data_IF_474979570675
#
_entry.id   IF_474979570675
#
_cell.length_a   1.000
_cell.length_b   1.000
_cell.length_c   1.000
_cell.angle_alpha   90.00
_cell.angle_beta   90.00
_cell.angle_gamma   90.00
#
_symmetry.space_group_name_H-M   'P 1'
#
loop_
_entity.id
_entity.type
_entity.pdbx_description
1 polymer ?
#
# COMPACT_ATOMS: atom_id res chain seq x y z
N UNK A 1 -2.91 2.58 -21.86
CA UNK A 1 -2.47 1.27 -19.99
C UNK A 1 -1.65 -0.10 -20.83
N UNK A 2 -1.00 -1.01 -20.92
CA UNK A 2 -0.71 -2.02 -21.72
C UNK A 2 -1.20 -2.84 -20.24
N UNK A 3 -2.09 -3.91 -20.76
CA UNK A 3 -3.30 -4.40 -19.82
C UNK A 3 -2.03 -5.66 -19.39
N UNK A 4 -1.26 -5.89 -19.64
CA UNK A 4 0.02 -6.64 -19.06
C UNK A 4 0.57 -6.00 -17.70
N UNK A 5 0.63 -4.72 -17.54
CA UNK A 5 1.16 -3.98 -16.55
C UNK A 5 0.46 -4.38 -15.27
N UNK A 6 -1.16 -4.40 -15.63
CA UNK A 6 -2.19 -3.93 -14.98
C UNK A 6 -2.80 -5.43 -14.52
N UNK A 7 -2.19 -6.61 -14.60
CA UNK A 7 -2.69 -8.35 -14.83
C UNK A 7 -1.63 -8.45 -13.69
N UNK A 8 -0.13 -7.74 -13.89
CA UNK A 8 0.97 -8.18 -13.21
C UNK A 8 0.89 -7.57 -11.41
N UNK A 9 0.47 -5.92 -11.58
CA UNK A 9 0.34 -5.45 -10.41
C UNK A 9 -1.04 -6.32 -9.73
N UNK A 10 -2.17 -6.91 -10.29
CA UNK A 10 -3.25 -7.25 -9.82
C UNK A 10 -3.27 -8.20 -8.48
N UNK A 11 -2.29 -9.50 -9.35
CA UNK A 11 -1.46 -10.27 -8.80
C UNK A 11 -1.09 -10.19 -7.12
N UNK A 12 -0.08 -8.86 -7.93
CA UNK A 12 1.33 -8.53 -6.79
C UNK A 12 0.01 -7.84 -5.04
N UNK A 13 -0.80 -6.94 -5.82
CA UNK A 13 -2.01 -6.81 -4.72
C UNK A 13 -2.45 -7.60 -3.79
N UNK A 14 -3.40 -8.63 -4.86
CA UNK A 14 -3.82 -9.97 -4.04
C UNK A 14 -3.04 -10.44 -2.89
N UNK A 15 -1.94 -10.56 -3.55
CA UNK A 15 -0.53 -11.12 -2.21
C UNK A 15 -0.06 -10.37 -1.14
N UNK A 16 0.01 -8.91 -1.55
CA UNK A 16 0.61 -8.31 -0.29
C UNK A 16 -0.84 -7.91 0.65
N UNK A 17 -2.21 -7.35 0.00
CA UNK A 17 -3.21 -6.87 1.21
C UNK A 17 -4.36 -8.32 1.00
N UNK A 18 -4.50 -9.50 0.33
CA UNK A 18 -5.64 -10.05 0.53
C UNK A 18 -4.99 -11.34 1.07
N UNK A 19 -3.87 -11.82 1.18
CA UNK A 19 -3.38 -13.47 1.50
C UNK A 19 -3.35 -12.95 2.54
N UNK A 20 -3.57 -14.03 3.93
CA UNK A 20 -3.86 -13.37 5.08
C UNK A 20 -3.14 -14.03 5.95
N UNK A 21 -1.23 -13.66 5.71
CA UNK A 21 -0.06 -13.45 6.39
C UNK A 21 -0.78 -13.12 8.10
N UNK A 22 -1.73 -12.45 8.64
CA UNK A 22 -2.45 -12.20 9.80
C UNK A 22 -2.74 -12.94 10.39
N UNK A 23 -3.09 -13.57 9.98
CA UNK A 23 -3.60 -15.08 10.30
C UNK A 23 -2.56 -16.51 10.99
N UNK A 24 -0.78 -16.40 9.95
CA UNK A 24 -0.17 -16.87 10.44
C UNK A 24 0.74 -16.52 11.76
N UNK A 25 0.38 -15.54 12.59
CA UNK A 25 1.23 -14.91 13.11
C UNK A 25 1.11 -16.03 14.42
N UNK A 26 2.17 -16.29 15.18
CA UNK A 26 3.23 -17.49 15.52
C UNK A 26 2.59 -16.67 17.33
N UNK A 27 2.54 -15.55 17.60
CA UNK A 27 2.21 -14.76 18.54
C UNK A 27 1.44 -13.78 19.27
N UNK A 28 0.12 -13.68 20.08
CA UNK A 28 -0.81 -12.86 20.36
C UNK A 28 0.03 -11.43 20.30
N UNK A 29 1.09 -11.29 20.69
CA UNK A 29 1.84 -10.09 21.08
C UNK A 29 1.90 -9.27 19.68
N UNK A 30 2.20 -10.16 18.65
CA UNK A 30 2.63 -9.47 16.95
C UNK A 30 1.50 -9.38 16.93
N UNK A 31 0.02 -10.05 16.73
CA UNK A 31 -0.94 -9.98 16.34
C UNK A 31 -1.54 -8.77 16.96
N UNK A 32 -1.04 -8.23 17.45
CA UNK A 32 -2.09 -7.21 18.35
C UNK A 32 -1.27 -6.03 18.19
N UNK A 33 -0.20 -6.33 17.67
CA UNK A 33 1.18 -5.23 17.16
C UNK A 33 0.67 -5.03 15.72
N UNK A 34 0.57 -6.00 14.74
CA UNK A 34 0.45 -5.85 13.12
C UNK A 34 -1.61 -5.25 13.41
N UNK A 35 -2.06 -5.22 14.44
CA UNK A 35 -3.23 -4.45 14.34
C UNK A 35 -3.36 -3.18 14.42
N UNK A 36 -2.07 -2.24 14.57
CA UNK A 36 -1.90 -0.95 15.36
C UNK A 36 -1.59 -0.51 13.96
N UNK A 37 -1.47 -1.17 12.88
CA UNK A 37 -1.42 -0.79 11.37
C UNK A 37 -2.50 -0.95 10.59
N UNK A 38 -3.87 -1.41 10.80
CA UNK A 38 -4.85 -1.85 9.97
C UNK A 38 -5.48 -0.47 9.44
N UNK A 39 -5.96 0.81 10.32
CA UNK A 39 -5.49 2.01 9.45
C UNK A 39 -4.88 2.57 8.53
N UNK A 40 -3.40 2.27 8.56
CA UNK A 40 -2.40 2.28 7.01
C UNK A 40 -2.95 1.27 6.26
N UNK A 41 -3.44 0.29 6.20
CA UNK A 41 -3.55 -0.91 5.52
C UNK A 41 -5.43 -0.19 4.46
N UNK A 42 -5.50 0.45 5.40
CA UNK A 42 -6.63 0.92 4.91
C UNK A 42 -6.35 2.25 3.90
N UNK A 43 -5.34 2.95 4.40
CA UNK A 43 -5.17 4.38 3.48
C UNK A 43 -4.09 3.89 2.21
N UNK A 44 -4.00 2.74 1.82
CA UNK A 44 -3.14 1.92 1.39
C UNK A 44 -3.53 1.37 0.27
N UNK A 45 -4.89 0.41 0.65
CA UNK A 45 -5.55 -0.25 0.14
C UNK A 45 -6.01 0.73 -1.06
N UNK A 46 -7.17 1.41 -0.66
CA UNK A 46 -7.97 1.78 -1.37
C UNK A 46 -7.75 2.68 -2.86
N UNK A 47 -6.68 3.49 -2.76
CA UNK A 47 -5.97 3.64 -4.12
C UNK A 47 -5.54 2.84 -4.77
N UNK A 48 -4.55 1.90 -4.00
CA UNK A 48 -3.83 0.74 -5.16
C UNK A 48 -4.73 0.19 -5.59
N UNK A 49 -5.97 -0.25 -5.08
CA UNK A 49 -7.12 -1.06 -5.26
C UNK A 49 -7.87 -0.24 -6.92
N UNK A 50 -8.16 0.96 -6.64
CA UNK A 50 -8.96 1.92 -7.69
C UNK A 50 -7.93 1.44 -8.74
N UNK A 51 -6.61 2.07 -8.80
CA UNK A 51 -5.10 1.78 -10.24
C UNK A 51 -5.68 0.16 -10.41
N UNK A 52 -6.05 -0.58 -9.85
CA UNK A 52 -5.54 -1.91 -10.46
C UNK A 52 -7.39 -1.83 -10.76
N UNK A 53 -8.14 -1.59 -10.43
CA UNK A 53 -9.32 -2.29 -11.39
C UNK A 53 -10.23 -1.10 -11.81
N UNK A 54 -10.02 -0.03 -11.43
CA UNK A 54 -10.22 1.41 -12.49
C UNK A 54 -9.31 1.81 -13.57
N UNK A 55 -8.48 1.70 -13.51
CA UNK A 55 -7.25 2.43 -14.08
C UNK A 55 -6.83 3.86 -13.96
N UNK A 56 -7.33 4.22 -12.90
CA UNK A 56 -7.04 5.65 -12.18
C UNK A 56 -7.75 5.58 -11.34
N UNK A 57 -6.65 6.52 -10.15
CA UNK A 57 -7.26 7.13 -8.98
C UNK A 57 -8.21 8.62 -8.81
N UNK A 58 -9.02 8.41 -9.63
CA UNK A 58 -9.73 9.96 -9.74
C UNK A 58 -10.71 10.70 -8.29
N UNK A 59 -11.12 8.99 -7.97
CA UNK A 59 -12.14 9.44 -6.45
C UNK A 59 -10.96 9.63 -5.48
N UNK A 60 -9.73 9.91 -5.11
CA UNK A 60 -8.64 10.17 -4.38
C UNK A 60 -8.74 12.12 -4.55
N UNK A 61 -8.08 12.43 -6.00
CA UNK A 61 -8.11 14.02 -6.55
C UNK A 61 -9.51 14.54 -6.02
N UNK A 62 -10.63 14.19 -5.77
CA UNK A 62 -11.94 14.81 -5.67
C UNK A 62 -11.86 14.90 -4.37
N UNK A 63 -11.49 14.00 -3.07
CA UNK A 63 -11.78 13.90 -1.74
C UNK A 63 -10.68 14.90 -0.66
N UNK A 64 -11.70 15.82 -0.23
CA UNK A 64 -10.95 16.31 0.88
C UNK A 64 -11.20 15.69 2.72
N UNK A 65 -10.70 14.65 2.41
CA UNK A 65 -10.99 13.43 3.89
C UNK A 65 -9.71 13.69 4.51
N UNK A 66 -9.63 12.93 5.91
CA UNK A 66 -8.01 12.69 6.72
C UNK A 66 -7.15 12.08 5.84
N UNK A 67 -7.37 11.10 5.24
CA UNK A 67 -6.47 10.49 4.41
C UNK A 67 -5.53 11.22 2.88
N UNK A 68 -6.64 11.95 2.35
CA UNK A 68 -6.63 12.58 1.14
C UNK A 68 -6.58 14.15 0.96
N UNK A 69 -6.87 15.10 1.77
CA UNK A 69 -6.69 16.19 1.90
C UNK A 69 -5.50 16.87 1.22
N UNK A 70 -5.59 17.73 0.05
CA UNK A 70 -4.48 18.08 -0.88
C UNK A 70 -3.66 17.35 -1.38
N UNK A 71 -4.42 15.98 -1.77
CA UNK A 71 -3.68 14.70 -2.86
C UNK A 71 -4.57 15.45 -4.06
N UNK A 72 -4.05 15.92 -4.87
CA UNK A 72 -5.09 16.41 -6.48
C UNK A 72 -4.10 16.16 -7.73
N UNK A 73 -2.70 15.43 -7.51
CA UNK A 73 -2.15 14.91 -8.78
C UNK A 73 -1.24 13.85 -8.21
N UNK A 74 -0.78 12.48 -9.25
CA UNK A 74 -0.27 11.72 -9.05
C UNK A 74 1.04 11.57 -8.04
N UNK A 75 1.84 12.76 -8.09
CA UNK A 75 2.88 12.97 -7.25
C UNK A 75 2.80 13.34 -5.81
N UNK A 76 1.52 13.92 -5.66
CA UNK A 76 1.52 14.37 -4.03
C UNK A 76 0.44 12.96 -3.72
N UNK A 77 -0.18 12.00 -4.87
CA UNK A 77 -0.71 10.83 -4.02
C UNK A 77 0.50 9.90 -3.85
N UNK A 78 1.73 9.66 -4.68
CA UNK A 78 2.54 8.96 -4.49
C UNK A 78 3.70 9.34 -2.92
N UNK A 79 3.38 10.54 -2.74
CA UNK A 79 4.11 11.32 -1.40
C UNK A 79 3.04 10.72 0.00
N UNK A 80 1.88 10.47 -0.43
CA UNK A 80 1.31 10.24 0.55
C UNK A 80 1.27 8.99 1.11
N UNK A 81 1.22 7.96 -0.08
CA UNK A 81 1.27 6.39 -0.21
C UNK A 81 2.39 6.20 0.71
N UNK A 82 4.02 6.72 0.28
CA UNK A 82 4.94 6.49 0.81
C UNK A 82 5.02 6.69 2.38
N UNK A 83 4.45 7.99 2.77
CA UNK A 83 4.12 8.31 4.12
C UNK A 83 3.33 7.62 4.65
N UNK A 84 2.74 7.24 4.14
CA UNK A 84 1.72 5.94 5.22
C UNK A 84 2.46 5.18 5.28
N UNK A 85 3.07 4.50 4.19
CA UNK A 85 3.86 3.56 4.11
C UNK A 85 5.39 3.37 5.23
N UNK A 86 5.61 4.27 5.14
CA UNK A 86 6.61 4.61 6.09
C UNK A 86 6.42 4.63 7.56
N UNK A 87 4.93 5.09 7.67
CA UNK A 87 4.39 5.07 9.00
C UNK A 87 4.37 3.17 9.79
N UNK A 88 4.06 2.86 9.01
CA UNK A 88 3.40 1.19 9.01
C UNK A 88 5.09 0.36 8.93
N UNK A 89 5.98 0.73 8.19
CA UNK A 89 7.69 0.05 8.96
C UNK A 89 7.57 0.31 10.21
N UNK A 90 7.83 1.89 10.72
CA UNK A 90 8.02 2.36 12.07
C UNK A 90 7.05 1.35 12.92
N UNK A 91 5.94 1.79 12.75
CA UNK A 91 4.98 0.82 13.83
C UNK A 91 5.84 -0.74 14.30
N UNK A 92 5.95 -1.37 12.93
CA UNK A 92 6.26 -2.87 12.75
C UNK A 92 7.81 -2.87 13.38
N UNK A 93 8.55 -1.55 13.23
CA UNK A 93 10.68 -1.96 13.38
C UNK A 93 9.82 -1.23 14.96
N UNK A 94 9.35 -0.93 15.29
CA UNK A 94 9.12 -0.75 17.34
C UNK A 94 8.78 -2.24 17.81
N UNK A 95 8.45 -3.21 17.41
CA UNK A 95 7.89 -4.50 18.14
C UNK A 95 9.48 -4.97 18.36
N UNK A 96 9.04 -5.28 20.00
CA UNK A 96 10.34 -5.95 20.70
C UNK A 96 9.51 -7.20 20.60
N UNK A 97 10.84 -8.04 20.22
CA UNK A 97 10.33 -9.48 20.06
C UNK A 97 11.08 -10.01 21.30
N UNK A 98 10.59 -10.86 22.41
CA UNK A 98 11.32 -11.55 23.47
C UNK A 98 11.32 -13.00 23.08
N UNK A 99 10.91 -13.85 22.28
CA UNK A 99 10.76 -14.61 21.99
C UNK A 99 10.89 -15.37 20.15
N UNK A 100 11.85 -16.84 20.22
CA UNK A 100 11.92 -17.15 19.15
C UNK A 100 10.62 -16.97 17.68
N UNK A 101 9.92 -17.43 18.47
CA UNK A 101 8.51 -17.00 17.83
C UNK A 101 8.14 -15.77 17.56
N UNK A 102 8.23 -14.92 18.24
CA UNK A 102 7.89 -13.22 17.74
C UNK A 102 9.33 -12.68 17.25
N UNK A 103 10.47 -12.93 17.12
CA UNK A 103 11.29 -12.92 16.26
C UNK A 103 10.88 -13.30 14.38
N UNK A 104 10.58 -14.94 14.55
CA UNK A 104 10.15 -15.14 13.17
C UNK A 104 8.67 -14.44 12.95
N UNK A 105 7.89 -13.71 13.71
CA UNK A 105 6.70 -13.11 13.13
C UNK A 105 7.45 -11.92 12.53
N UNK A 106 7.90 -11.38 13.56
CA UNK A 106 8.30 -9.10 12.89
C UNK A 106 9.48 -9.89 11.65
N UNK A 107 10.25 -11.01 11.37
CA UNK A 107 10.61 -10.93 10.01
C UNK A 107 9.66 -11.26 9.06
N UNK A 108 8.48 -12.22 8.68
CA UNK A 108 7.29 -12.16 8.14
C UNK A 108 6.68 -10.80 8.24
N UNK A 109 6.58 -9.71 9.29
CA UNK A 109 6.00 -8.61 9.23
C UNK A 109 6.60 -7.61 8.28
N UNK A 110 8.13 -7.69 8.58
CA UNK A 110 8.88 -6.72 7.39
C UNK A 110 8.54 -6.94 6.10
N UNK A 111 8.56 -8.62 5.65
CA UNK A 111 8.19 -8.82 4.81
C UNK A 111 7.64 -8.32 4.03
N UNK A 112 6.26 -8.75 4.77
CA UNK A 112 4.84 -7.91 4.41
C UNK A 112 4.70 -6.21 4.15
N UNK A 113 5.28 -5.58 5.08
CA UNK A 113 5.59 -4.53 4.50
C UNK A 113 6.67 -4.10 3.63
N UNK A 114 7.58 -4.58 3.20
CA UNK A 114 8.49 -4.62 1.87
C UNK A 114 7.21 -4.72 0.61
N UNK A 115 6.55 -6.00 0.67
CA UNK A 115 5.73 -6.11 -0.37
C UNK A 115 4.66 -4.99 -0.81
N UNK A 116 4.06 -4.51 0.30
CA UNK A 116 3.22 -3.18 0.03
C UNK A 116 4.31 -2.43 -0.93
N UNK A 117 5.33 -1.92 0.16
CA UNK A 117 5.98 -1.28 -0.59
C UNK A 117 6.41 -1.15 -2.02
N UNK A 118 6.93 -2.36 -2.25
CA UNK A 118 6.65 -2.42 -3.74
C UNK A 118 5.63 -2.53 -4.79
N UNK A 119 4.26 -2.55 -4.16
CA UNK A 119 3.43 -2.71 -4.72
C UNK A 119 2.69 -1.17 -4.80
N UNK A 120 3.04 -0.54 -3.99
CA UNK A 120 2.72 1.61 -3.90
C UNK A 120 3.59 1.71 -4.96
N UNK A 121 4.77 1.47 -4.87
CA UNK A 121 5.59 1.93 -5.89
C UNK A 121 5.33 1.57 -7.62
N UNK A 122 4.98 0.61 -8.02
CA UNK A 122 4.38 -0.06 -9.35
C UNK A 122 2.93 0.55 -9.26
N UNK A 123 1.93 0.68 -8.47
CA UNK A 123 0.98 1.54 -8.84
C UNK A 123 1.27 2.95 -9.16
N UNK A 124 2.04 3.86 -8.61
CA UNK A 124 2.16 5.55 -9.00
C UNK A 124 2.49 5.33 -9.93
N UNK A 125 3.66 4.32 -10.39
CA UNK A 125 4.03 4.72 -11.75
C UNK A 125 3.26 4.60 -12.43
N UNK A 126 2.46 3.35 -12.72
CA UNK A 126 1.30 3.24 -13.52
C UNK A 126 0.57 4.63 -13.25
N UNK A 127 0.11 5.23 -12.36
CA UNK A 127 -1.16 6.39 -12.13
C UNK A 127 -0.10 7.55 -12.98
N UNK A 128 1.20 8.02 -12.83
CA UNK A 128 1.85 8.60 -13.23
C UNK A 128 1.48 8.82 -14.70
N UNK A 129 1.76 7.39 -15.65
CA UNK A 129 2.00 7.56 -17.04
C UNK A 129 0.79 7.27 -17.33
N UNK A 130 -0.62 7.31 -17.03
CA UNK A 130 -1.53 7.16 -17.19
C UNK A 130 -2.23 8.88 -17.13
N UNK A 131 -1.64 9.10 -16.09
CA UNK A 131 -2.14 10.88 -15.88
C UNK A 131 -1.25 11.85 -17.13
N UNK A 132 0.01 11.51 -17.72
CA UNK A 132 0.74 12.27 -18.83
C UNK A 132 0.23 12.10 -19.90
N UNK A 133 -0.12 11.01 -20.18
CA UNK A 133 -0.94 10.06 -21.46
C UNK A 133 -2.16 11.20 -21.70
N UNK A 134 -2.89 10.85 -20.36
CA UNK A 134 -4.21 11.92 -20.62
C UNK A 134 -3.99 13.30 -21.34
N UNK A 135 -3.06 14.52 -20.45
CA UNK A 135 -2.20 15.83 -20.78
C UNK A 135 -2.26 15.50 -22.05
N UNK A 136 -1.25 15.12 -22.47
CA UNK A 136 -0.58 14.62 -23.92
C UNK A 136 -1.81 14.76 -24.83
N UNK A 137 -3.12 14.05 -24.54
CA UNK A 137 -4.30 13.86 -25.57
C UNK A 137 -5.33 15.15 -25.70
N UNK A 138 -4.67 16.07 -24.86
CA UNK A 138 -6.11 17.01 -24.14
C UNK A 138 -5.12 18.78 -25.21
N UNK A 139 -3.60 18.12 -25.11
CA UNK A 139 -2.58 19.43 -25.71
C UNK A 139 -2.91 19.36 -27.01
#
# INVERSE_FOLDING_TARGET
MHENDVTGLESQFNEAFYVPAKYGWQSRRAMIHWIETAHLEVALAGPVYSIVTSGGCNYVYSREDYYFRGVDNPVALRNRLLQSHSQMVEIVDNFMPTSSRESADLVSMRQFVSDIGNVIEAACDIEQRRWDDQNNRQA
#
